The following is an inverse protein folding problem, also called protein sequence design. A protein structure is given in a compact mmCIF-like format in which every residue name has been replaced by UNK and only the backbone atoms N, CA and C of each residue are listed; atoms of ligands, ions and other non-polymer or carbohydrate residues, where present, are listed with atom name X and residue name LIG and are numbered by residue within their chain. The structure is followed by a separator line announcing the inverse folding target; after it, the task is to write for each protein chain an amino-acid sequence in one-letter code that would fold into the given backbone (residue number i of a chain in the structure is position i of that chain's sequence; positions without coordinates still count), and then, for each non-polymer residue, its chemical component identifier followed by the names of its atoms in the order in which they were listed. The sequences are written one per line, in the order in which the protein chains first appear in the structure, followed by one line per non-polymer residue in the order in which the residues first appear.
data_IF_751785049900
#
_entry.id   IF_751785049900
#
_cell.length_a   1.000
_cell.length_b   1.000
_cell.length_c   1.000
_cell.angle_alpha   90.00
_cell.angle_beta   90.00
_cell.angle_gamma   90.00
#
_symmetry.space_group_name_H-M   'P 1'
#
loop_
_entity.id
_entity.type
_entity.pdbx_description
1 polymer ?
#
# COMPACT_ATOMS: atom_id res chain seq x y z
N UNK A 1 -4.22 -22.54 -3.69
CA UNK A 1 -4.25 -21.84 -4.94
C UNK A 1 -5.47 -20.88 -3.76
N UNK A 2 -5.57 -19.21 -3.60
CA UNK A 2 -6.04 -18.67 -3.35
C UNK A 2 -7.10 -18.33 -4.37
N UNK A 3 -8.43 -18.15 -4.24
CA UNK A 3 -9.71 -17.54 -5.46
C UNK A 3 -9.17 -16.03 -6.10
N UNK A 4 -9.16 -15.93 -7.31
CA UNK A 4 -9.04 -14.35 -7.53
C UNK A 4 -10.08 -13.69 -6.88
N UNK A 5 -11.37 -13.58 -6.30
CA UNK A 5 -11.83 -12.61 -5.52
C UNK A 5 -11.71 -12.55 -4.41
N UNK A 6 -10.99 -13.43 -3.66
CA UNK A 6 -10.21 -13.38 -2.56
C UNK A 6 -9.05 -12.52 -2.87
N UNK A 7 -8.09 -12.47 -3.95
CA UNK A 7 -6.74 -11.79 -4.28
C UNK A 7 -7.47 -10.25 -4.55
N UNK A 8 -8.49 -9.76 -5.35
CA UNK A 8 -9.31 -8.51 -5.21
C UNK A 8 -9.69 -7.94 -4.13
N UNK A 9 -10.09 -8.66 -3.46
CA UNK A 9 -10.48 -8.14 -1.79
C UNK A 9 -9.73 -8.01 -1.03
N UNK A 10 -7.96 -8.51 -0.81
CA UNK A 10 -6.75 -8.33 -0.02
C UNK A 10 -5.88 -6.70 -0.64
N UNK A 11 -6.32 -6.83 -2.16
CA UNK A 11 -5.86 -5.71 -2.83
C UNK A 11 -6.49 -4.26 -2.72
N UNK A 12 -8.16 -4.58 -2.31
CA UNK A 12 -8.79 -3.21 -1.77
C UNK A 12 -8.63 -2.91 -0.17
N UNK A 13 -8.08 -3.77 0.43
CA UNK A 13 -7.75 -3.64 1.79
C UNK A 13 -6.23 -3.20 1.96
N UNK A 14 -5.61 -3.07 0.92
CA UNK A 14 -3.95 -3.19 0.74
C UNK A 14 -3.62 -1.94 1.02
N UNK A 15 -3.46 -1.45 2.46
CA UNK A 15 -2.80 -0.14 3.05
C UNK A 15 -1.28 -0.24 3.70
N UNK A 16 -1.07 0.82 3.20
CA UNK A 16 0.41 0.77 3.81
C UNK A 16 0.75 1.10 5.45
N UNK A 17 1.23 0.23 6.03
CA UNK A 17 1.30 0.23 7.61
C UNK A 17 2.37 1.03 8.13
N UNK A 18 2.44 1.50 9.28
CA UNK A 18 3.82 2.39 9.88
C UNK A 18 5.25 1.59 9.80
N UNK A 19 5.99 2.32 9.13
CA UNK A 19 7.00 1.60 8.93
C UNK A 19 7.46 0.92 7.76
N UNK A 20 6.24 1.29 7.23
CA UNK A 20 6.41 0.51 5.82
C UNK A 20 6.71 1.76 4.44
N UNK A 21 7.88 1.45 3.64
CA UNK A 21 7.98 2.18 2.63
C UNK A 21 6.95 2.63 1.61
N UNK A 22 6.99 3.26 0.36
CA UNK A 22 6.44 3.42 -0.63
C UNK A 22 6.95 1.83 -1.64
N UNK A 23 7.82 1.63 -1.89
CA UNK A 23 8.83 1.00 -2.56
C UNK A 23 7.90 -1.08 -1.73
N UNK A 24 7.97 -1.00 -0.99
CA UNK A 24 7.20 -2.38 -0.30
C UNK A 24 6.04 -2.27 -0.40
N UNK A 25 4.93 -0.99 -0.14
CA UNK A 25 3.78 -0.88 -0.24
C UNK A 25 3.56 -0.97 -2.51
N UNK A 26 4.51 -0.90 -2.72
CA UNK A 26 4.48 -0.94 -4.21
C UNK A 26 4.38 -2.12 -5.10
N UNK A 27 5.45 -2.89 -4.12
CA UNK A 27 5.41 -4.15 -4.21
C UNK A 27 4.10 -5.39 -3.69
N UNK A 28 3.92 -5.12 -2.73
CA UNK A 28 2.60 -5.73 -1.93
C UNK A 28 1.19 -5.31 -3.62
N UNK A 29 1.27 -4.30 -4.06
CA UNK A 29 -0.17 -3.62 -4.55
C UNK A 29 0.33 -4.52 -6.09
N UNK A 30 1.41 -4.36 -6.33
CA UNK A 30 1.68 -5.52 -7.62
C UNK A 30 1.64 -6.54 -7.67
N UNK A 31 1.95 -7.58 -7.31
CA UNK A 31 1.63 -8.76 -6.33
C UNK A 31 0.42 -9.39 -6.54
N UNK A 32 -0.45 -8.11 -5.47
CA UNK A 32 -1.88 -8.47 -5.67
C UNK A 32 -2.46 -8.59 -6.92
N UNK A 33 -1.91 -7.16 -8.01
CA UNK A 33 -2.45 -7.25 -9.04
C UNK A 33 -2.30 -8.39 -9.84
N UNK A 34 -1.78 -8.73 -9.77
CA UNK A 34 -1.02 -10.04 -10.96
C UNK A 34 -1.64 -10.29 -10.46
N UNK A 35 -1.79 -11.14 -9.19
CA UNK A 35 -2.50 -12.69 -8.70
C UNK A 35 -4.21 -12.83 -8.64
N UNK A 36 -4.88 -11.23 -8.75
CA UNK A 36 -6.29 -11.02 -8.98
C UNK A 36 -6.45 -10.58 -10.55
N UNK A 37 -5.25 -10.94 -11.30
CA UNK A 37 -5.46 -10.52 -12.93
C UNK A 37 -5.86 -8.89 -13.29
N UNK A 38 -5.40 -8.11 -12.69
CA UNK A 38 -5.81 -6.72 -12.85
C UNK A 38 -4.64 -6.50 -13.40
N UNK A 39 -4.78 -6.58 -15.00
CA UNK A 39 -4.08 -6.33 -15.99
C UNK A 39 -3.54 -4.23 -16.29
N UNK A 40 -4.92 -3.82 -16.29
CA UNK A 40 -4.67 -2.50 -16.55
C UNK A 40 -3.86 -1.26 -15.75
N UNK A 41 -2.59 -0.90 -16.45
CA UNK A 41 -1.70 0.11 -15.88
C UNK A 41 -2.64 1.38 -14.81
N UNK A 42 -3.33 2.00 -15.41
CA UNK A 42 -4.20 2.91 -14.52
C UNK A 42 -4.87 2.43 -13.16
N UNK A 43 -5.72 1.50 -13.53
CA UNK A 43 -6.38 0.72 -12.42
C UNK A 43 -5.51 -0.04 -11.07
N UNK A 44 -4.10 -0.85 -11.47
CA UNK A 44 -2.81 -0.95 -10.71
C UNK A 44 -2.50 0.60 -10.08
N UNK A 45 -2.35 1.35 -10.18
CA UNK A 45 -2.19 3.03 -10.14
C UNK A 45 -3.07 3.70 -9.34
N UNK A 46 -3.92 3.90 -9.58
CA UNK A 46 -5.37 3.72 -8.46
C UNK A 46 -5.32 2.91 -7.46
N UNK A 47 -5.36 1.80 -6.92
CA UNK A 47 -5.32 0.76 -6.09
C UNK A 47 -3.68 1.32 -4.85
N UNK A 48 -2.99 1.44 -5.52
CA UNK A 48 -1.13 2.24 -4.89
C UNK A 48 -1.98 3.54 -4.84
N UNK A 49 -2.29 4.22 -5.12
CA UNK A 49 -2.90 5.81 -4.55
C UNK A 49 -3.83 5.24 -3.59
N UNK A 50 -4.61 4.51 -3.20
CA UNK A 50 -6.03 4.21 -2.29
C UNK A 50 -4.91 3.67 -1.36
N UNK A 51 -3.80 2.74 -1.35
CA UNK A 51 -3.30 2.25 -0.20
C UNK A 51 -2.04 3.16 0.44
N UNK A 52 -2.15 4.33 0.24
CA UNK A 52 -0.88 5.22 0.67
C UNK A 52 -1.55 6.34 1.79
N UNK A 53 -1.54 5.91 2.97
CA UNK A 53 -2.09 6.60 3.99
C UNK A 53 -1.51 8.40 4.04
N UNK A 54 -0.33 8.81 3.82
CA UNK A 54 0.06 9.93 3.65
C UNK A 54 -0.16 10.87 2.15
N UNK A 55 -1.20 11.90 3.17
CA UNK A 55 -1.75 13.20 2.35
C UNK A 55 -0.92 13.55 1.28
N UNK A 56 -0.09 14.16 1.71
CA UNK A 56 1.21 15.07 1.12
C UNK A 56 1.33 14.08 -0.13
N UNK A 57 1.93 13.06 -0.16
CA UNK A 57 2.53 12.00 -0.96
C UNK A 57 1.11 12.04 -2.02
N UNK A 58 0.03 11.37 -2.02
CA UNK A 58 -1.15 11.74 -2.42
C UNK A 58 -1.07 12.96 -3.12
N UNK A 59 -1.74 14.14 -2.90
CA UNK A 59 -1.44 14.97 -3.43
C UNK A 59 0.01 15.51 -4.09
N UNK A 60 0.97 14.99 -4.33
CA UNK A 60 2.07 15.36 -4.44
C UNK A 60 1.94 14.48 -5.92
N UNK A 61 1.41 12.95 -5.81
CA UNK A 61 1.15 12.65 -7.28
C UNK A 61 0.10 12.60 -8.06
N UNK A 62 -1.03 12.86 -7.07
CA UNK A 62 -2.07 13.70 -8.44
C UNK A 62 -1.77 15.08 -8.82
N UNK A 63 -0.75 15.96 -8.66
CA UNK A 63 -0.26 16.98 -9.27
C UNK A 63 0.83 16.76 -9.89
N UNK A 64 1.31 15.58 -10.36
CA UNK A 64 2.69 15.71 -10.89
C UNK A 64 2.14 14.92 -12.19
N UNK A 65 0.74 14.26 -12.52
CA UNK A 65 -0.22 13.79 -13.50
C UNK A 65 0.54 12.47 -14.10
N UNK A 66 0.68 11.82 -12.72
CA UNK A 66 1.79 10.20 -13.10
C UNK A 66 -0.12 9.29 -13.10
N UNK A 67 0.63 8.27 -13.96
CA UNK A 67 -0.45 7.02 -14.52
C UNK A 67 -0.41 5.73 -14.03
N UNK A 68 1.11 5.19 -13.76
CA UNK A 68 1.48 3.96 -13.78
C UNK A 68 2.60 4.40 -12.08
N UNK A 69 2.45 2.68 -11.34
CA UNK A 69 3.06 2.52 -10.54
C UNK A 69 4.37 3.16 -10.26
N UNK A 70 5.64 2.43 -11.39
CA UNK A 70 6.53 3.04 -11.52
C UNK A 70 7.15 4.36 -11.53
N UNK A 71 6.54 5.29 -12.23
CA UNK A 71 6.83 6.44 -12.36
C UNK A 71 5.98 7.22 -10.56
N UNK A 72 4.86 6.91 -10.46
CA UNK A 72 5.32 7.10 -9.17
C UNK A 72 6.34 7.45 -7.77
N UNK A 73 6.55 5.83 -7.70
CA UNK A 73 7.68 5.07 -6.89
C UNK A 73 8.85 6.36 -7.09
N UNK A 74 9.28 6.92 -8.34
CA UNK A 74 10.24 7.16 -8.95
C UNK A 74 10.29 9.05 -8.46
N UNK A 75 8.66 9.26 -8.93
CA UNK A 75 8.22 10.51 -8.43
C UNK A 75 8.82 10.76 -6.76
N UNK A 76 7.99 10.22 -6.04
CA UNK A 76 8.45 10.17 -4.16
C UNK A 76 9.91 9.79 -4.20
N UNK A 77 10.93 9.04 -4.79
CA UNK A 77 12.13 8.86 -4.30
C UNK A 77 12.79 10.59 -4.71
N UNK A 78 12.60 10.77 -5.56
CA UNK A 78 13.01 11.83 -6.79
C UNK A 78 13.31 13.01 -5.38
N UNK A 79 11.60 13.16 -5.00
CA UNK A 79 11.67 14.41 -3.99
C UNK A 79 11.93 14.17 -2.32
N UNK A 80 12.32 12.99 -2.25
CA UNK A 80 12.68 12.43 -0.78
C UNK A 80 11.53 12.06 -0.03
N UNK A 81 10.35 12.30 -0.93
CA UNK A 81 8.99 11.23 -0.09
C UNK A 81 8.73 9.95 0.04
N UNK A 82 9.98 9.39 0.59
CA UNK A 82 9.81 8.10 0.64
C UNK A 82 10.32 7.49 1.70
N UNK A 83 10.99 8.38 2.74
CA UNK A 83 10.57 8.56 4.25
C UNK A 83 9.30 8.90 4.87
N UNK A 84 8.89 8.50 5.37
CA UNK A 84 7.40 8.90 5.61
C UNK A 84 7.89 10.08 6.95
N UNK A 85 7.26 11.27 7.31
CA UNK A 85 6.96 11.50 8.29
C UNK A 85 5.44 11.02 8.82
N UNK A 86 5.37 10.40 9.69
CA UNK A 86 4.53 9.56 9.87
C UNK A 86 3.36 10.66 11.05
N UNK A 87 2.23 10.74 10.48
CA UNK A 87 1.78 11.29 11.10
C UNK A 87 0.34 10.78 11.81
N UNK A 88 0.68 10.67 13.03
CA UNK A 88 -0.44 9.50 14.29
C UNK A 88 -1.57 9.23 13.76
N UNK A 89 -2.26 10.80 12.66
CA UNK A 89 -4.01 10.88 12.49
C UNK A 89 -3.50 9.79 11.17
N UNK A 90 -2.92 9.92 10.56
CA UNK A 90 -3.22 8.56 9.37
C UNK A 90 -3.13 7.55 9.58
N UNK A 91 -2.70 6.75 10.85
CA UNK A 91 -2.59 5.59 11.56
C UNK A 91 -3.33 5.45 12.86
N UNK A 92 -3.98 6.30 13.37
CA UNK A 92 -5.38 6.44 14.40
C UNK A 92 -6.13 4.77 14.69
N UNK A 93 -6.22 4.32 13.08
CA UNK A 93 -7.15 2.90 12.93
C UNK A 93 -6.34 1.71 12.91
N UNK A 94 -5.14 1.81 13.07
CA UNK A 94 -3.72 0.99 12.72
C UNK A 94 -3.10 0.34 13.78
N UNK A 95 -4.04 0.39 14.65
CA UNK A 95 -3.52 -0.11 16.02
C UNK A 95 -3.39 -1.33 16.43
N UNK A 96 -2.50 -1.82 16.20
CA UNK A 96 -1.83 -3.26 16.20
C UNK A 96 -2.89 -4.25 16.61
N UNK A 97 -3.90 -4.93 15.86
CA UNK A 97 -3.98 -6.42 16.15
C UNK A 97 -2.44 -6.99 16.26
N UNK A 98 -1.74 -6.96 17.43
CA UNK A 98 -1.26 -8.02 18.39
C UNK A 98 -1.17 -9.39 17.37
N UNK A 99 -0.73 -10.25 16.84
CA UNK A 99 -0.67 -11.38 17.33
C UNK A 99 -0.66 -12.19 18.38
N UNK A 100 -1.56 -12.36 19.32
CA UNK A 100 -1.58 -13.11 20.22
C UNK A 100 -0.75 -14.17 20.27
N UNK A 101 0.78 -14.03 20.38
CA UNK A 101 2.02 -14.90 20.45
C UNK A 101 1.24 -15.50 21.54
N UNK A 102 0.63 -15.76 22.38
CA UNK A 102 0.49 -15.90 23.63
C UNK A 102 -0.16 -17.14 24.00
N UNK A 103 -0.95 -18.12 23.16
CA UNK A 103 -1.77 -19.36 23.75
C UNK A 103 -1.53 -20.62 23.29
N UNK A 104 -0.33 -21.35 22.67
CA UNK A 104 -0.46 -22.46 22.70
C UNK A 104 1.42 -23.03 23.18
N UNK A 105 1.87 -22.36 24.03
CA UNK A 105 2.61 -23.29 25.03
C UNK A 105 1.88 -23.87 26.38
N UNK A 106 1.13 -24.23 26.86
CA UNK A 106 0.80 -25.02 27.76
C UNK A 106 -0.94 -25.47 27.42
N UNK A 107 -1.16 -26.98 26.85
CA UNK A 107 -1.09 -27.80 27.61
C UNK A 107 -1.30 -29.14 26.57
#
# INVERSE_FOLDING_TARGET
MYSRIEMIERLKNANRSKGMSDEVLADVIFNLCDAAQVVNPQMRYQHFLAGLRNSEWKTTLQTTMVNDIPRAVITLLYRNMHFPTEDEFEFDGDVTKKPNCEEIMMQ
#
